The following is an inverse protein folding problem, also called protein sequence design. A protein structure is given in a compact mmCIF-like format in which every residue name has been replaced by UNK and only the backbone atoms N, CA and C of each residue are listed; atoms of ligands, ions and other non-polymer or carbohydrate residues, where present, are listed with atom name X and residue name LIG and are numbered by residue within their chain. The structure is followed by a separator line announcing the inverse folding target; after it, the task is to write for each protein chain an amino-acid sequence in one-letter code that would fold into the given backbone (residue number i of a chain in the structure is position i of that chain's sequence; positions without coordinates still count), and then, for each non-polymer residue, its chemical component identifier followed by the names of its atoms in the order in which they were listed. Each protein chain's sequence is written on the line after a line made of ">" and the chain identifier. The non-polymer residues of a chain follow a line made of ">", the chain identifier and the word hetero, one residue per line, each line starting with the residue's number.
data_IF_780551679714
#
_entry.id   IF_780551679714
#
_cell.length_a   1.000
_cell.length_b   1.000
_cell.length_c   1.000
_cell.angle_alpha   90.00
_cell.angle_beta   90.00
_cell.angle_gamma   90.00
#
_symmetry.space_group_name_H-M   'P 1'
#
loop_
_entity.id
_entity.type
_entity.pdbx_description
1 polymer ?
#
# COMPACT_ATOMS: atom_id res chain seq x y z
N UNK A 1 -26.81 -6.10 20.09
CA UNK A 1 -26.58 -5.63 18.77
C UNK A 1 -25.02 -6.25 18.07
N UNK A 2 -25.58 -7.61 17.07
CA UNK A 2 -24.73 -7.98 16.83
C UNK A 2 -24.61 -7.47 15.29
N UNK A 3 -23.53 -7.11 14.84
CA UNK A 3 -23.04 -6.38 13.94
C UNK A 3 -21.76 -7.30 13.00
N UNK A 4 -22.55 -7.92 11.74
CA UNK A 4 -21.80 -8.69 10.59
C UNK A 4 -19.97 -8.96 10.79
N UNK A 5 -19.78 -9.77 11.28
CA UNK A 5 -18.06 -10.37 10.73
C UNK A 5 -17.71 -10.85 9.14
N UNK A 6 -18.85 -10.98 8.54
CA UNK A 6 -18.99 -11.15 7.18
C UNK A 6 -18.50 -10.22 6.26
N UNK A 7 -17.50 -10.90 5.18
CA UNK A 7 -17.20 -10.80 4.38
C UNK A 7 -16.69 -9.59 3.52
N UNK A 8 -15.07 -9.31 4.58
CA UNK A 8 -14.08 -9.03 3.91
C UNK A 8 -12.87 -10.84 3.54
N UNK A 9 -12.35 -10.52 2.51
CA UNK A 9 -11.69 -11.52 2.34
C UNK A 9 -10.01 -11.96 3.41
N UNK A 10 -9.89 -10.59 4.15
CA UNK A 10 -8.63 -9.93 4.91
C UNK A 10 -8.57 -11.13 6.04
N UNK A 11 -9.25 -12.31 5.74
CA UNK A 11 -8.51 -13.31 6.85
C UNK A 11 -7.36 -13.50 5.82
N UNK A 12 -6.06 -12.96 6.16
CA UNK A 12 -4.94 -12.89 5.39
C UNK A 12 -4.30 -14.45 6.40
N UNK A 13 -3.30 -14.59 4.99
CA UNK A 13 -2.70 -16.21 5.24
C UNK A 13 -1.52 -16.53 6.55
N UNK A 14 -2.00 -15.86 7.89
CA UNK A 14 -0.98 -15.93 8.57
C UNK A 14 -1.07 -16.85 9.58
N UNK A 15 -2.28 -17.71 9.53
CA UNK A 15 -2.18 -18.90 10.43
C UNK A 15 -1.79 -20.05 10.13
N UNK A 16 -0.47 -20.76 10.00
CA UNK A 16 -0.04 -21.82 10.28
C UNK A 16 0.37 -22.71 8.90
N UNK A 17 1.72 -22.46 8.68
CA UNK A 17 2.37 -23.16 7.66
C UNK A 17 1.46 -24.22 6.74
N UNK A 18 0.90 -23.65 6.06
CA UNK A 18 0.38 -24.78 5.71
C UNK A 18 0.35 -24.39 3.59
N UNK A 19 0.05 -25.74 2.78
CA UNK A 19 0.91 -25.29 1.37
C UNK A 19 0.32 -24.73 0.91
N UNK A 20 0.93 -23.44 -0.21
CA UNK A 20 0.74 -22.74 -0.89
C UNK A 20 -0.59 -22.87 -2.30
N UNK A 21 -0.97 -24.42 -2.06
CA UNK A 21 -1.64 -25.19 -3.50
C UNK A 21 -3.02 -24.81 -3.92
N UNK A 22 -3.36 -24.25 -3.29
CA UNK A 22 -4.69 -22.99 -3.34
C UNK A 22 -5.09 -21.77 -4.39
N UNK A 23 -3.79 -21.34 -4.94
CA UNK A 23 -3.67 -20.20 -5.51
C UNK A 23 -4.69 -19.95 -7.28
N UNK A 24 -5.93 -21.03 -7.00
CA UNK A 24 -6.90 -20.79 -7.25
C UNK A 24 -7.82 -22.04 -8.55
N UNK A 25 -9.06 -22.18 -8.27
CA UNK A 25 -9.91 -22.54 -9.43
C UNK A 25 -12.08 -22.59 -9.06
N UNK A 26 -12.19 -21.47 -9.13
CA UNK A 26 -13.38 -21.05 -8.32
C UNK A 26 -13.31 -19.98 -6.72
N UNK A 27 -14.08 -19.31 -6.33
CA UNK A 27 -13.73 -17.90 -5.66
C UNK A 27 -12.53 -17.56 -5.60
N UNK A 28 -11.77 -16.91 -6.52
CA UNK A 28 -10.48 -17.32 -7.12
C UNK A 28 -10.00 -16.08 -6.37
N UNK A 29 -8.21 -16.22 -5.67
CA UNK A 29 -7.28 -14.96 -5.54
C UNK A 29 -6.23 -15.65 -6.44
N UNK A 30 -6.02 -15.41 -7.12
CA UNK A 30 -4.63 -15.78 -8.37
C UNK A 30 -3.74 -14.40 -8.22
N UNK A 31 -2.40 -14.63 -8.13
CA UNK A 31 -1.42 -13.41 -8.59
C UNK A 31 -1.48 -13.67 -9.99
N UNK A 32 -1.23 -12.33 -10.57
CA UNK A 32 -1.28 -12.17 -11.96
C UNK A 32 0.16 -11.43 -11.97
N UNK A 33 0.79 -11.74 -11.63
CA UNK A 33 2.45 -11.30 -11.72
C UNK A 33 2.73 -11.32 -13.63
N UNK A 34 1.90 -12.15 -14.34
CA UNK A 34 2.30 -11.88 -15.71
C UNK A 34 0.44 -12.14 -16.21
N UNK A 35 -0.23 -11.52 -16.73
CA UNK A 35 -1.93 -12.32 -17.21
C UNK A 35 -0.79 -13.08 -18.18
N UNK A 36 -1.28 -14.46 -18.89
CA UNK A 36 -1.04 -15.33 -19.36
C UNK A 36 -0.57 -14.35 -21.22
N UNK A 37 0.39 -14.67 -22.19
CA UNK A 37 0.37 -14.03 -23.24
C UNK A 37 -0.77 -13.79 -24.18
N UNK A 38 -2.03 -14.87 -23.78
CA UNK A 38 -3.08 -14.47 -24.02
C UNK A 38 -4.29 -13.45 -23.78
N UNK A 39 -3.77 -13.62 -22.48
CA UNK A 39 -4.67 -12.63 -21.53
C UNK A 39 -4.54 -11.44 -20.91
N UNK A 40 -2.90 -11.24 -21.65
CA UNK A 40 -2.44 -9.79 -21.85
C UNK A 40 -3.03 -9.03 -23.26
N UNK A 41 -2.99 -9.92 -24.28
CA UNK A 41 -3.41 -9.73 -25.95
C UNK A 41 -4.55 -9.29 -25.78
N UNK A 42 -5.71 -10.10 -24.85
CA UNK A 42 -6.94 -10.15 -24.75
C UNK A 42 -7.84 -8.59 -24.42
N UNK A 43 -7.27 -8.15 -23.01
CA UNK A 43 -7.36 -6.84 -22.57
C UNK A 43 -8.52 -7.55 -21.45
N UNK A 44 -8.77 -8.45 -21.20
CA UNK A 44 -9.77 -9.29 -20.31
C UNK A 44 -9.63 -9.03 -18.93
N UNK A 45 -7.97 -9.00 -17.92
CA UNK A 45 -7.72 -8.94 -16.91
C UNK A 45 -8.08 -7.35 -16.01
N UNK A 46 -9.38 -8.31 -15.27
CA UNK A 46 -9.84 -6.91 -14.42
C UNK A 46 -9.05 -7.38 -12.91
N UNK A 47 -8.56 -6.43 -12.89
CA UNK A 47 -7.75 -6.54 -11.26
C UNK A 47 -8.63 -6.24 -10.63
N UNK A 48 -8.97 -6.97 -9.40
CA UNK A 48 -9.74 -6.83 -8.56
C UNK A 48 -9.90 -5.28 -7.66
N UNK A 49 -11.00 -4.65 -7.29
CA UNK A 49 -11.27 -3.94 -6.82
C UNK A 49 -11.72 -3.70 -5.38
N UNK A 50 -10.80 -3.21 -4.66
CA UNK A 50 -11.54 -2.51 -2.87
C UNK A 50 -11.98 -1.44 -2.86
N UNK A 51 -13.14 -0.98 -2.66
CA UNK A 51 -13.49 0.50 -2.14
C UNK A 51 -13.23 0.55 -0.61
N UNK A 52 -12.43 1.51 0.04
CA UNK A 52 -12.45 1.83 1.26
C UNK A 52 -12.92 3.07 1.51
N UNK A 53 -13.44 3.49 2.43
CA UNK A 53 -13.60 5.15 3.09
C UNK A 53 -13.97 5.83 1.57
N UNK A 54 -14.28 5.82 0.57
CA UNK A 54 -14.44 6.34 -0.83
C UNK A 54 -13.14 6.33 -1.38
N UNK A 55 -12.60 5.70 -1.37
CA UNK A 55 -10.79 5.27 -2.09
C UNK A 55 -11.12 4.14 -2.46
N UNK A 56 -10.36 3.84 -4.23
CA UNK A 56 -10.73 2.90 -5.00
C UNK A 56 -9.53 1.80 -5.21
N UNK A 57 -9.18 0.98 -4.21
CA UNK A 57 -8.15 0.41 -4.59
C UNK A 57 -7.86 -0.68 -5.68
N UNK A 58 -7.17 -0.96 -6.31
CA UNK A 58 -6.75 -1.92 -7.62
C UNK A 58 -5.90 -3.02 -6.66
N UNK A 59 -5.79 -4.06 -6.38
CA UNK A 59 -4.73 -4.79 -6.56
C UNK A 59 -4.22 -5.69 -7.25
N UNK A 60 -2.93 -5.26 -7.45
CA UNK A 60 -1.76 -5.78 -8.79
C UNK A 60 -1.51 -7.36 -8.11
N UNK A 61 -0.86 -7.52 -6.86
CA UNK A 61 -0.31 -8.40 -5.88
C UNK A 61 -1.12 -8.37 -5.01
N UNK A 62 -1.91 -9.92 -4.84
CA UNK A 62 -2.85 -10.26 -4.13
C UNK A 62 -1.54 -11.18 -2.66
N UNK A 63 -1.97 -10.94 -1.72
CA UNK A 63 -1.41 -11.90 -0.75
C UNK A 63 -1.03 -13.51 -1.10
N UNK A 64 0.10 -13.64 -0.61
CA UNK A 64 0.53 -15.21 -1.34
C UNK A 64 0.83 -15.79 -2.68
N UNK A 65 1.08 -14.24 -3.60
CA UNK A 65 1.73 -14.05 -4.91
C UNK A 65 3.11 -13.97 -4.81
N UNK A 66 3.68 -14.17 -5.73
CA UNK A 66 4.79 -13.49 -6.18
C UNK A 66 4.98 -12.75 -7.11
N UNK A 67 5.15 -11.21 -7.37
CA UNK A 67 5.68 -10.71 -7.70
C UNK A 67 7.17 -10.88 -8.16
N UNK A 68 7.30 -10.06 -9.49
CA UNK A 68 8.71 -10.53 -10.11
C UNK A 68 9.04 -8.61 -11.57
N UNK A 69 10.24 -8.65 -10.80
CA UNK A 69 10.81 -7.71 -12.12
C UNK A 69 12.30 -7.90 -12.55
N UNK A 70 12.82 -7.28 -12.95
CA UNK A 70 13.92 -7.46 -13.67
C UNK A 70 15.17 -8.11 -12.62
N UNK A 71 15.05 -9.43 -13.08
CA UNK A 71 16.37 -10.21 -11.93
C UNK A 71 15.92 -10.38 -10.72
N UNK A 72 14.81 -10.13 -10.00
CA UNK A 72 13.74 -10.25 -8.74
C UNK A 72 12.60 -10.74 -8.66
N UNK A 73 12.40 -11.18 -7.82
CA UNK A 73 11.26 -12.03 -7.18
C UNK A 73 10.84 -11.68 -6.08
N UNK A 74 9.32 -11.29 -4.99
CA UNK A 74 9.03 -10.91 -4.18
C UNK A 74 7.89 -11.64 -3.78
N UNK A 75 8.17 -12.91 -2.87
CA UNK A 75 6.59 -13.73 -2.29
C UNK A 75 5.68 -12.63 -1.35
N UNK A 76 4.57 -12.19 -2.08
CA UNK A 76 4.27 -11.18 -1.00
C UNK A 76 3.40 -11.81 -0.07
N UNK A 77 3.24 -11.07 1.04
CA UNK A 77 2.50 -11.48 2.22
C UNK A 77 1.36 -10.70 2.88
N UNK A 78 1.37 -9.70 1.96
CA UNK A 78 -0.04 -8.58 2.05
C UNK A 78 -0.53 -8.26 0.53
N UNK A 79 -1.59 -8.18 0.43
CA UNK A 79 -2.46 -7.23 -0.65
C UNK A 79 -1.93 -6.04 -1.25
N UNK A 80 -0.89 -6.27 -2.25
CA UNK A 80 -0.64 -5.07 -2.94
C UNK A 80 -1.25 -4.32 -4.24
N UNK A 81 -0.89 -3.00 -4.60
CA UNK A 81 -1.72 -2.44 -5.35
C UNK A 81 -1.23 -1.11 -5.40
N UNK A 82 -2.70 -0.58 -5.74
CA UNK A 82 -1.95 1.29 -5.83
C UNK A 82 -3.95 1.81 -6.09
N UNK A 83 -4.05 3.09 -5.08
CA UNK A 83 -4.98 4.28 -5.29
C UNK A 83 -5.46 4.83 -6.43
N UNK A 84 -6.88 4.38 -6.86
CA UNK A 84 -7.05 4.97 -8.51
C UNK A 84 -7.49 6.14 -8.42
N UNK A 85 -7.39 6.69 -9.78
CA UNK A 85 -7.24 8.15 -9.57
C UNK A 85 -5.88 9.07 -8.63
N UNK A 86 -4.39 8.45 -8.07
CA UNK A 86 -4.07 9.41 -7.16
C UNK A 86 -2.90 9.62 -7.81
N UNK A 87 -1.98 10.57 -7.70
CA UNK A 87 -0.61 10.89 -8.51
C UNK A 87 0.29 10.72 -7.66
N UNK A 88 1.20 10.23 -7.71
CA UNK A 88 2.53 9.81 -6.87
C UNK A 88 3.60 10.81 -7.30
N UNK A 89 4.75 10.98 -6.67
CA UNK A 89 5.62 11.97 -7.07
C UNK A 89 6.22 11.60 -8.19
N UNK A 90 6.17 9.96 -8.39
CA UNK A 90 7.29 9.73 -9.32
C UNK A 90 6.48 9.11 -10.61
N UNK A 91 5.00 9.45 -10.95
CA UNK A 91 3.82 10.01 -12.02
C UNK A 91 3.44 8.70 -11.91
N UNK A 92 2.80 7.75 -11.25
CA UNK A 92 2.05 6.58 -11.02
C UNK A 92 1.21 6.90 -10.04
N UNK A 93 0.20 5.53 -9.91
CA UNK A 93 -0.56 6.10 -8.99
C UNK A 93 -0.15 5.77 -7.40
N UNK A 94 -0.35 6.33 -6.31
CA UNK A 94 0.18 5.78 -4.94
C UNK A 94 0.10 4.33 -4.36
N UNK A 95 0.72 3.73 -4.22
CA UNK A 95 1.09 2.49 -3.64
C UNK A 95 0.79 2.28 -2.50
N UNK A 96 -0.38 0.80 -2.17
CA UNK A 96 -0.92 0.65 -0.96
C UNK A 96 -0.53 -0.54 -0.70
N UNK A 97 -0.48 -0.94 0.49
CA UNK A 97 -0.56 -2.27 1.33
C UNK A 97 -1.85 -2.42 1.93
N UNK A 98 -2.45 -3.69 2.31
CA UNK A 98 -3.53 -3.91 3.14
C UNK A 98 -3.35 -4.51 3.92
N UNK A 99 -3.34 -4.33 5.22
CA UNK A 99 -3.40 -4.65 6.22
C UNK A 99 -4.98 -5.37 6.82
N UNK A 100 -4.54 -6.15 7.96
CA UNK A 100 -6.10 -6.95 8.43
C UNK A 100 -7.01 -6.23 8.98
N UNK A 101 -7.06 -4.99 9.56
CA UNK A 101 -7.80 -4.18 10.36
C UNK A 101 -8.27 -3.10 9.49
N UNK A 102 -8.77 -3.26 7.93
CA UNK A 102 -9.03 -1.96 7.09
C UNK A 102 -10.50 -1.19 7.78
N UNK A 103 -11.24 -2.23 8.49
CA UNK A 103 -12.35 -1.16 9.01
C UNK A 103 -11.97 -0.37 10.39
N UNK A 104 -11.46 -0.88 11.26
CA UNK A 104 -10.70 0.13 12.35
C UNK A 104 -9.63 0.19 12.49
N UNK A 105 -8.93 0.20 11.64
CA UNK A 105 -7.59 1.07 11.99
C UNK A 105 -7.82 2.44 11.26
N UNK A 106 -7.36 3.33 13.07
CA UNK A 106 -8.02 5.19 12.40
C UNK A 106 -6.36 5.22 12.25
N UNK A 107 -5.57 4.91 12.16
CA UNK A 107 -4.26 5.24 11.40
C UNK A 107 -3.52 4.67 10.05
N UNK A 108 -3.63 5.50 8.90
CA UNK A 108 -2.67 5.45 7.87
C UNK A 108 -0.78 5.56 8.39
N UNK A 109 -0.29 4.65 7.94
CA UNK A 109 1.02 4.82 7.75
C UNK A 109 1.70 4.97 6.38
N UNK A 110 2.55 6.01 6.16
CA UNK A 110 2.79 6.06 4.78
C UNK A 110 4.82 5.97 4.86
N UNK A 111 5.24 4.75 4.14
CA UNK A 111 6.55 4.54 3.97
C UNK A 111 7.17 5.64 3.11
N UNK A 112 7.95 6.75 3.18
CA UNK A 112 8.85 7.54 2.27
C UNK A 112 10.08 7.06 2.15
N UNK A 113 9.86 5.64 0.81
CA UNK A 113 10.94 4.96 0.53
C UNK A 113 11.91 5.89 -0.53
N UNK A 114 13.48 5.38 0.30
CA UNK A 114 14.56 6.08 -0.53
C UNK A 114 14.79 5.20 -1.79
N UNK A 115 15.44 5.52 -2.45
CA UNK A 115 15.80 5.57 -3.87
C UNK A 115 17.11 4.53 -3.91
N UNK A 116 17.22 3.37 -4.63
CA UNK A 116 18.01 2.59 -4.98
C UNK A 116 19.31 3.11 -4.99
N UNK A 117 20.83 2.42 -4.49
CA UNK A 117 21.81 3.27 -4.75
C UNK A 117 21.63 4.58 -4.40
N UNK A 118 20.65 5.12 -3.72
CA UNK A 118 20.86 6.96 -3.44
C UNK A 118 20.68 6.76 -2.01
N UNK A 119 20.67 6.53 -0.93
CA UNK A 119 20.23 6.13 0.13
C UNK A 119 19.32 7.42 0.82
N UNK A 120 19.88 8.49 0.67
CA UNK A 120 19.47 10.02 1.05
C UNK A 120 18.24 10.60 0.44
N UNK A 121 17.76 9.97 -0.96
CA UNK A 121 16.93 10.20 -1.75
C UNK A 121 16.03 9.68 -1.51
N UNK A 122 14.70 10.55 -1.40
CA UNK A 122 13.32 10.15 -1.91
C UNK A 122 13.01 9.42 -3.41
N UNK A 123 11.90 8.59 -3.26
CA UNK A 123 11.67 7.59 -4.29
C UNK A 123 10.36 7.75 -4.73
N UNK A 124 9.39 7.02 -3.48
CA UNK A 124 7.80 6.98 -3.94
C UNK A 124 7.67 7.10 -2.17
N UNK A 125 6.00 6.85 -2.30
CA UNK A 125 5.21 6.77 -1.41
C UNK A 125 4.39 5.51 -1.25
N UNK A 126 4.91 4.31 -0.10
CA UNK A 126 4.18 2.85 0.00
C UNK A 126 3.23 3.41 1.44
N UNK A 127 1.86 2.97 1.00
CA UNK A 127 1.32 3.54 2.49
C UNK A 127 0.69 2.16 2.84
N UNK A 128 0.16 2.31 4.00
CA UNK A 128 0.12 1.07 4.69
C UNK A 128 -1.05 1.49 5.47
N UNK A 129 -2.02 0.85 5.38
CA UNK A 129 -3.74 0.86 5.52
C UNK A 129 -4.20 -0.47 6.44
N UNK A 130 -4.97 -0.15 7.86
CA UNK A 130 -5.33 -1.44 8.29
C UNK A 130 -4.46 -2.33 9.05
N UNK A 131 -3.20 -1.81 9.60
CA UNK A 131 -2.39 -2.33 10.66
C UNK A 131 -2.32 -1.43 11.84
N UNK A 132 -2.42 -1.97 12.97
CA UNK A 132 -2.83 -1.16 14.30
C UNK A 132 -1.74 -0.40 14.91
N UNK A 133 -0.50 -0.91 14.26
CA UNK A 133 0.63 0.14 14.88
C UNK A 133 1.74 0.47 13.98
N UNK A 134 2.69 1.16 13.88
CA UNK A 134 3.79 1.70 13.06
C UNK A 134 4.65 0.82 12.75
N UNK A 135 4.79 0.01 14.27
CA UNK A 135 5.68 -0.92 13.83
C UNK A 135 4.73 -2.60 13.39
N UNK A 136 4.00 -2.50 13.38
CA UNK A 136 3.47 -3.53 12.41
C UNK A 136 3.19 -3.13 10.99
N UNK A 137 2.97 -1.95 10.45
CA UNK A 137 3.30 -1.57 9.08
C UNK A 137 4.47 -1.55 8.70
N UNK A 138 5.55 -1.32 9.58
CA UNK A 138 6.81 -1.29 9.12
C UNK A 138 7.71 -2.63 9.02
N UNK A 139 7.07 -3.62 9.70
CA UNK A 139 7.45 -4.98 9.50
C UNK A 139 7.04 -5.38 8.19
N UNK A 140 5.54 -5.00 7.88
CA UNK A 140 5.03 -5.45 7.03
C UNK A 140 5.18 -5.11 5.31
N UNK A 141 6.09 -3.39 5.50
CA UNK A 141 6.47 -2.73 4.40
C UNK A 141 8.04 -3.84 4.27
N UNK A 142 8.78 -4.43 5.64
CA UNK A 142 9.95 -4.54 5.81
C UNK A 142 10.14 -6.14 4.82
N UNK A 143 9.10 -6.62 5.14
CA UNK A 143 8.81 -8.59 4.73
C UNK A 143 8.88 -8.38 3.01
N UNK A 144 8.87 -7.11 2.63
CA UNK A 144 8.87 -7.63 0.76
C UNK A 144 10.27 -6.94 0.41
N UNK A 145 10.96 -6.64 1.35
CA UNK A 145 12.11 -6.07 0.31
C UNK A 145 13.38 -7.01 1.01
N UNK A 146 14.63 -7.07 0.41
CA UNK A 146 15.54 -8.06 0.95
C UNK A 146 16.84 -6.92 1.70
N UNK A 147 16.33 -5.95 1.32
CA UNK A 147 17.30 -4.50 1.74
C UNK A 147 16.96 -3.59 2.52
N UNK A 148 16.80 -3.26 4.19
CA UNK A 148 16.21 -2.27 4.61
C UNK A 148 15.83 -1.26 4.15
N UNK A 149 17.03 -0.59 3.79
CA UNK A 149 17.89 0.51 3.63
C UNK A 149 16.76 1.18 2.79
N UNK A 150 15.45 0.48 1.75
CA UNK A 150 14.73 1.23 0.92
C UNK A 150 13.66 1.82 2.03
N UNK A 151 13.74 1.37 3.66
CA UNK A 151 12.84 2.09 4.45
C UNK A 151 13.21 3.33 4.47
N UNK A 152 12.71 4.37 4.75
CA UNK A 152 12.97 5.98 4.79
C UNK A 152 11.81 6.04 5.87
N UNK A 153 11.57 7.83 6.04
CA UNK A 153 10.67 7.82 7.58
C UNK A 153 9.30 7.23 7.43
N UNK A 154 8.80 7.51 7.99
CA UNK A 154 7.30 7.36 8.31
C UNK A 154 6.87 7.98 8.43
N UNK A 155 5.30 8.32 8.20
CA UNK A 155 4.15 9.02 8.43
C UNK A 155 3.15 8.67 9.08
N UNK A 156 2.39 8.61 10.07
CA UNK A 156 1.37 7.83 10.93
C UNK A 156 0.28 9.80 10.15
N UNK A 157 -0.97 9.24 10.08
CA UNK A 157 -2.06 9.94 9.63
C UNK A 157 -3.16 9.13 9.96
N UNK A 158 -3.70 10.16 10.25
CA UNK A 158 -5.61 9.94 10.64
C UNK A 158 -6.33 9.91 9.39
N UNK A 159 -6.83 8.60 9.07
CA UNK A 159 -7.58 7.91 7.93
C UNK A 159 -8.18 9.19 6.96
N UNK A 160 -9.21 10.24 7.74
CA UNK A 160 -9.16 11.34 7.18
C UNK A 160 -8.57 12.17 6.72
N UNK A 161 -7.50 12.84 7.20
CA UNK A 161 -6.48 13.51 6.93
C UNK A 161 -5.19 12.80 5.51
N UNK A 162 -5.38 11.61 5.62
CA UNK A 162 -5.12 11.14 4.31
C UNK A 162 -5.69 10.80 3.20
N UNK A 163 -7.01 10.23 3.30
CA UNK A 163 -7.78 10.76 2.19
C UNK A 163 -7.88 11.98 1.73
N UNK A 164 -8.18 12.63 2.53
CA UNK A 164 -7.81 14.00 1.95
C UNK A 164 -6.88 14.41 1.21
N UNK A 165 -5.49 14.07 1.51
CA UNK A 165 -4.21 14.46 0.77
C UNK A 165 -4.04 13.10 -0.24
N UNK A 166 -4.51 12.27 -0.42
CA UNK A 166 -4.30 11.42 -1.43
C UNK A 166 -5.42 11.85 -2.43
N UNK A 167 -6.61 12.11 -2.43
CA UNK A 167 -7.25 12.85 -2.92
C UNK A 167 -6.82 14.18 -4.06
N UNK A 168 -6.62 15.42 -2.86
CA UNK A 168 -5.33 16.26 -3.55
C UNK A 168 -4.53 15.86 -4.70
N UNK A 169 -3.70 14.66 -4.33
CA UNK A 169 -2.85 14.71 -5.20
C UNK A 169 -3.16 14.37 -6.94
N UNK A 170 -4.40 14.33 -7.33
CA UNK A 170 -5.11 15.02 -8.19
C UNK A 170 -4.82 16.30 -8.95
N UNK A 171 -4.77 16.76 -8.15
CA UNK A 171 -4.52 18.16 -8.63
C UNK A 171 -3.09 18.56 -8.44
N UNK A 172 -2.70 18.47 -7.87
CA UNK A 172 -0.81 18.21 -7.08
C UNK A 172 -0.15 17.41 -6.76
N UNK A 173 0.61 16.42 -7.42
CA UNK A 173 1.81 15.42 -6.59
C UNK A 173 2.11 15.97 -5.87
N UNK A 174 2.67 15.28 -4.97
CA UNK A 174 3.20 15.61 -3.79
C UNK A 174 3.40 14.08 -2.59
N UNK A 175 4.23 14.50 -1.55
CA UNK A 175 5.06 13.50 -0.79
C UNK A 175 3.51 13.57 0.26
N UNK A 176 2.86 12.68 0.77
CA UNK A 176 2.14 12.71 1.77
C UNK A 176 2.37 12.69 2.88
N UNK A 177 2.55 14.21 3.95
CA UNK A 177 2.92 14.39 4.93
C UNK A 177 1.90 14.84 5.80
N UNK A 178 2.23 14.60 7.04
CA UNK A 178 1.59 15.28 8.23
C UNK A 178 1.59 16.83 7.86
N UNK A 179 0.21 17.47 8.14
CA UNK A 179 0.23 18.84 8.12
C UNK A 179 1.09 19.57 9.85
N UNK A 180 1.06 18.32 10.14
CA UNK A 180 2.34 19.15 11.80
C UNK A 180 3.06 20.00 11.69
N UNK A 181 4.08 19.32 10.48
CA UNK A 181 5.42 19.17 10.27
C UNK A 181 5.40 20.77 10.01
N UNK A 182 4.75 21.46 9.02
CA UNK A 182 4.69 22.81 8.30
C UNK A 182 4.61 23.84 9.40
N UNK A 183 4.05 23.87 10.29
CA UNK A 183 3.30 24.93 11.60
C UNK A 183 4.79 25.24 12.05
N UNK A 184 5.78 24.24 12.32
CA UNK A 184 6.87 24.32 13.44
C UNK A 184 7.81 25.63 12.55
N UNK A 185 7.80 25.44 11.55
CA UNK A 185 8.77 26.67 10.45
C UNK A 185 8.60 27.92 10.75
N UNK A 186 7.24 28.51 10.87
CA UNK A 186 6.88 30.18 10.53
C UNK A 186 6.61 30.83 12.26
N UNK A 187 6.85 30.33 12.88
CA UNK A 187 6.78 31.19 14.57
C UNK A 187 8.24 31.35 14.66
N UNK A 188 9.32 31.69 14.20
CA UNK A 188 10.49 32.24 14.69
C UNK A 188 11.07 33.36 13.46
N UNK A 189 10.16 34.19 13.32
CA UNK A 189 10.20 35.37 11.89
C UNK A 189 9.52 36.77 12.91
N UNK A 190 9.10 36.86 13.86
CA UNK A 190 8.92 38.29 14.19
C UNK A 190 9.29 38.89 16.02
N UNK A 191 10.62 38.83 15.64
CA UNK A 191 10.88 40.05 16.94
C UNK A 191 12.31 40.62 16.48
N UNK A 192 11.78 42.19 16.41
CA UNK A 192 12.54 43.33 16.45
C UNK A 192 13.87 43.41 16.32
#
# INVERSE_FOLDING_TARGET
>A
MIFFLKNHPINQAVIRGAAVKDLNEGEIRRNPGEPSPEAAKADKYKMPVIKWRGLSIRIENPAGSVRRGHNWETRMKYDYGYISGSNGVDGDEVDVYLGPYLDIAEIVYVVHQRKYGKWNQYDEDKCLIGFMSEDEAKAAYLAHYDDPRFLGPITALPVEEFIEKVKATREQSGMIKSMILFFKANVNRCSI
#
